data_IF_376005672281
#
_entry.id   IF_376005672281
#
_cell.length_a   1.000
_cell.length_b   1.000
_cell.length_c   1.000
_cell.angle_alpha   90.00
_cell.angle_beta   90.00
_cell.angle_gamma   90.00
#
_symmetry.space_group_name_H-M   'P 1'
#
loop_
_entity.id
_entity.type
_entity.pdbx_description
1 polymer ?
#
# COMPACT_ATOMS: atom_id res chain seq x y z
N UNK A 1 -22.78 19.40 17.10
CA UNK A 1 -23.24 18.67 15.54
C UNK A 1 -21.92 17.39 15.85
N UNK A 2 -22.29 16.42 15.11
CA UNK A 2 -21.57 15.15 15.11
C UNK A 2 -20.56 15.47 14.06
N UNK A 3 -19.40 15.33 14.19
CA UNK A 3 -18.18 15.40 12.66
C UNK A 3 -19.05 14.54 11.61
N UNK A 4 -18.68 15.00 10.45
CA UNK A 4 -18.97 14.10 9.12
C UNK A 4 -18.09 12.99 9.43
N UNK A 5 -18.61 11.76 8.75
CA UNK A 5 -17.68 10.36 8.58
C UNK A 5 -16.90 10.26 7.59
N UNK A 6 -15.93 9.43 7.52
CA UNK A 6 -15.18 9.21 6.47
C UNK A 6 -15.12 7.80 5.86
N UNK A 7 -15.66 7.11 4.84
CA UNK A 7 -15.04 5.74 4.67
C UNK A 7 -13.80 5.47 4.42
N UNK A 8 -13.50 4.06 5.05
CA UNK A 8 -12.50 3.86 4.38
C UNK A 8 -12.34 1.97 3.65
N UNK A 9 -11.76 2.30 2.83
CA UNK A 9 -11.69 0.96 1.83
C UNK A 9 -10.42 1.11 1.58
N UNK A 10 -10.06 -0.54 1.62
CA UNK A 10 -8.79 -1.54 0.90
C UNK A 10 -9.75 -1.31 -0.49
N UNK A 11 -8.97 -0.83 -1.52
CA UNK A 11 -9.08 -1.25 -2.86
C UNK A 11 -8.42 -2.25 -3.88
N UNK A 12 -8.26 -2.84 -4.28
CA UNK A 12 -8.04 -3.80 -5.61
C UNK A 12 -7.76 -2.87 -7.12
N UNK A 13 -6.56 -3.02 -7.38
CA UNK A 13 -6.66 -2.74 -8.82
C UNK A 13 -6.10 -3.67 -9.83
N UNK A 14 -6.59 -4.03 -11.16
CA UNK A 14 -5.66 -4.64 -12.27
C UNK A 14 -4.49 -4.20 -12.25
N UNK A 15 -2.99 -4.95 -12.41
CA UNK A 15 -1.73 -4.63 -12.67
C UNK A 15 -1.37 -4.85 -14.07
N UNK A 16 -1.35 -3.50 -14.63
CA UNK A 16 -0.71 -3.74 -15.88
C UNK A 16 0.01 -4.96 -16.74
N UNK A 17 0.86 -5.09 -16.12
CA UNK A 17 1.96 -6.36 -15.69
C UNK A 17 2.00 -7.28 -14.06
N UNK A 18 1.86 -8.79 -14.53
CA UNK A 18 2.29 -9.24 -13.43
C UNK A 18 3.32 -9.85 -13.40
N UNK A 19 4.30 -9.68 -11.76
CA UNK A 19 5.34 -9.86 -11.24
C UNK A 19 6.08 -11.06 -11.51
N UNK A 20 6.47 -11.90 -12.27
CA UNK A 20 7.09 -13.13 -12.47
C UNK A 20 7.46 -13.39 -11.13
N UNK A 21 8.21 -12.55 -10.46
CA UNK A 21 8.83 -12.85 -8.95
C UNK A 21 8.16 -12.69 -7.73
N UNK A 22 6.63 -12.70 -7.87
CA UNK A 22 6.01 -13.00 -6.53
C UNK A 22 4.88 -14.16 -7.02
N UNK A 23 5.23 -15.07 -7.33
CA UNK A 23 4.79 -16.80 -7.63
C UNK A 23 3.66 -16.65 -8.52
N UNK A 24 2.71 -17.63 -8.52
CA UNK A 24 1.58 -18.57 -9.55
C UNK A 24 0.85 -17.70 -9.10
N UNK A 25 0.12 -16.72 -10.04
CA UNK A 25 -1.29 -16.30 -9.38
C UNK A 25 -1.70 -14.53 -9.65
N UNK A 26 -2.65 -14.18 -10.21
CA UNK A 26 -3.05 -13.07 -10.08
C UNK A 26 -2.91 -12.03 -8.91
N UNK A 27 -2.30 -11.17 -8.98
CA UNK A 27 -2.08 -10.05 -7.89
C UNK A 27 -2.92 -8.62 -8.79
N UNK A 28 -3.03 -8.26 -7.44
CA UNK A 28 -3.64 -7.10 -7.55
C UNK A 28 -2.75 -6.13 -6.63
N UNK A 29 -2.84 -4.64 -7.41
CA UNK A 29 -2.16 -3.74 -6.83
C UNK A 29 -3.56 -3.16 -5.41
N UNK A 30 -2.97 -2.84 -4.27
CA UNK A 30 -3.48 -2.99 -3.00
C UNK A 30 -3.51 -1.28 -2.53
N UNK A 31 -4.41 -0.43 -2.95
CA UNK A 31 -4.34 0.99 -1.86
C UNK A 31 -5.43 1.12 -0.62
N UNK A 32 -5.59 1.89 -0.03
CA UNK A 32 -6.38 2.56 0.95
C UNK A 32 -7.04 4.02 0.50
N UNK A 33 -8.50 4.04 0.20
CA UNK A 33 -9.22 4.67 -0.21
C UNK A 33 -9.95 5.55 0.52
N UNK A 34 -9.90 6.70 1.13
CA UNK A 34 -10.32 7.15 2.14
C UNK A 34 -11.61 8.69 1.05
N UNK A 35 -13.09 8.02 1.42
CA UNK A 35 -14.07 8.52 0.93
C UNK A 35 -14.59 9.96 1.58
N UNK A 36 -13.72 11.25 1.26
CA UNK A 36 -13.82 12.85 2.26
C UNK A 36 -14.72 13.52 1.33
N UNK A 37 -15.31 12.85 -0.06
CA UNK A 37 -16.13 13.62 -0.29
C UNK A 37 -18.28 13.33 -0.90
N UNK A 38 -19.36 13.65 -0.68
CA UNK A 38 -20.29 13.21 -1.20
C UNK A 38 -20.25 12.78 -2.57
N UNK A 39 -19.52 13.52 -3.09
CA UNK A 39 -19.53 12.85 -4.67
C UNK A 39 -18.85 11.63 -4.78
N UNK A 40 -18.42 10.58 -4.08
CA UNK A 40 -17.57 9.68 -4.14
C UNK A 40 -16.24 9.71 -4.00
N UNK A 41 -15.58 11.06 -4.35
CA UNK A 41 -14.18 11.61 -4.46
C UNK A 41 -13.15 11.20 -3.24
N UNK A 42 -12.24 11.25 -3.40
CA UNK A 42 -11.51 10.73 -1.96
C UNK A 42 -9.66 10.90 -1.81
N UNK A 43 -9.21 10.11 -0.94
CA UNK A 43 -7.95 10.26 -1.01
C UNK A 43 -7.04 8.57 -1.12
N UNK A 44 -6.50 8.45 -1.68
CA UNK A 44 -5.84 7.46 -2.06
C UNK A 44 -4.34 7.46 -1.47
N UNK A 45 -4.19 6.43 -0.70
CA UNK A 45 -3.34 6.54 0.30
C UNK A 45 -2.60 5.26 -0.11
N UNK A 46 -1.32 5.07 -0.15
CA UNK A 46 -0.28 4.24 -1.13
C UNK A 46 1.19 4.18 -0.90
N UNK A 47 2.09 3.05 -1.37
CA UNK A 47 3.17 3.26 -1.52
C UNK A 47 3.59 2.95 -3.10
N UNK A 48 4.43 3.98 -3.16
CA UNK A 48 4.58 3.98 -5.15
C UNK A 48 6.65 3.73 -5.11
N UNK A 49 6.91 3.58 -6.80
CA UNK A 49 7.70 3.11 -6.75
C UNK A 49 8.28 1.62 -6.87
N UNK A 50 9.54 1.14 -7.04
CA UNK A 50 9.87 0.08 -7.32
C UNK A 50 10.63 0.03 -6.52
N UNK A 51 11.40 -1.88 -6.05
CA UNK A 51 12.03 -2.46 -4.89
C UNK A 51 13.15 -2.16 -5.56
N UNK A 52 13.42 -1.69 -6.92
CA UNK A 52 14.82 -1.53 -7.30
C UNK A 52 15.44 0.01 -7.45
N UNK A 53 14.63 0.71 -6.76
CA UNK A 53 14.69 2.65 -6.81
C UNK A 53 15.82 2.23 -5.51
N UNK A 54 16.66 3.29 -5.85
CA UNK A 54 17.62 3.72 -4.95
C UNK A 54 17.27 3.77 -3.44
N UNK A 55 15.97 4.41 -3.11
CA UNK A 55 15.39 4.53 -2.31
C UNK A 55 14.32 3.26 -1.91
N UNK A 56 14.35 2.69 -2.27
CA UNK A 56 13.10 2.13 -2.49
C UNK A 56 11.79 2.79 -2.82
N UNK A 57 10.40 2.34 -2.70
CA UNK A 57 9.52 2.16 -2.73
C UNK A 57 8.69 3.99 -1.75
N UNK A 58 7.92 4.74 -2.03
CA UNK A 58 7.74 5.94 -0.92
C UNK A 58 6.15 5.82 -0.89
N UNK A 59 5.64 6.59 0.28
CA UNK A 59 4.31 6.61 0.80
C UNK A 59 4.10 7.84 -0.19
N UNK A 60 2.95 7.88 -0.44
CA UNK A 60 2.17 9.12 -1.48
C UNK A 60 0.68 8.56 -0.74
N UNK A 61 -0.13 10.12 -0.53
CA UNK A 61 -1.54 10.73 -1.03
C UNK A 61 -1.62 11.77 -1.62
N UNK A 62 -2.67 11.18 -2.21
CA UNK A 62 -3.41 12.19 -3.16
C UNK A 62 -5.20 11.98 -3.50
N UNK A 63 -5.57 13.01 -4.01
CA UNK A 63 -6.50 13.38 -4.48
C UNK A 63 -6.82 12.31 -5.47
N UNK A 64 -8.17 11.71 -5.23
CA UNK A 64 -8.57 10.65 -6.62
C UNK A 64 -10.22 10.62 -6.71
N UNK A 65 -10.58 10.23 -7.94
CA UNK A 65 -12.29 9.57 -8.10
C UNK A 65 -12.26 9.01 -7.28
N UNK A 66 -13.62 8.31 -7.29
CA UNK A 66 -14.17 7.39 -6.91
C UNK A 66 -13.39 5.99 -7.51
N UNK A 67 -13.24 4.80 -6.68
CA UNK A 67 -12.17 4.01 -7.17
C UNK A 67 -12.89 3.44 -8.36
N UNK A 68 -14.46 2.88 -7.93
CA UNK A 68 -15.05 2.55 -9.51
C UNK A 68 -14.71 3.31 -11.14
N UNK A 69 -14.72 4.54 -10.76
CA UNK A 69 -14.38 5.05 -12.62
C UNK A 69 -13.02 4.77 -12.66
N UNK A 70 -11.97 3.97 -12.42
CA UNK A 70 -11.11 3.80 -13.15
C UNK A 70 -11.32 1.93 -14.12
N UNK A 71 -10.93 2.05 -14.98
CA UNK A 71 -10.53 0.91 -16.02
C UNK A 71 -10.31 -0.13 -15.60
N UNK A 72 -9.08 -0.15 -14.46
CA UNK A 72 -8.32 -0.61 -13.40
C UNK A 72 -8.77 -1.68 -12.42
N UNK A 73 -10.41 -0.62 -11.91
CA UNK A 73 -10.92 -1.53 -11.10
C UNK A 73 -11.32 -2.69 -10.92
N UNK A 74 -10.63 -3.19 -9.59
CA UNK A 74 -11.72 -5.12 -9.71
C UNK A 74 -12.18 -4.93 -8.64
N UNK A 75 -12.04 -4.64 -7.61
CA UNK A 75 -13.23 -4.57 -6.24
C UNK A 75 -12.57 -3.82 -4.80
N UNK A 76 -13.51 -3.38 -4.12
CA UNK A 76 -13.31 -2.29 -3.09
C UNK A 76 -14.07 -3.18 -1.45
N UNK A 77 -13.44 -3.38 -0.73
CA UNK A 77 -13.57 -3.87 0.88
C UNK A 77 -13.61 -2.50 1.80
N UNK A 78 -14.51 -2.55 2.22
CA UNK A 78 -15.05 -1.39 3.44
C UNK A 78 -14.13 -1.80 4.73
N UNK A 79 -13.34 -1.28 5.02
CA UNK A 79 -12.93 -1.43 6.53
C UNK A 79 -13.42 -0.47 7.87
N UNK A 80 -14.00 0.41 7.34
CA UNK A 80 -15.06 1.27 8.60
C UNK A 80 -15.30 2.41 8.69
N UNK A 81 -15.44 3.51 9.16
CA UNK A 81 -15.37 4.53 9.07
C UNK A 81 -14.43 5.45 10.04
N UNK A 82 -13.81 6.66 9.85
CA UNK A 82 -12.89 7.95 10.86
C UNK A 82 -14.11 8.98 11.10
N UNK A 83 -13.69 9.77 12.12
CA UNK A 83 -14.63 11.36 11.93
C UNK A 83 -13.60 11.92 11.10
N UNK A 84 -13.88 12.94 10.67
CA UNK A 84 -13.39 13.88 9.56
C UNK A 84 -12.10 14.44 10.36
N UNK A 85 -12.26 15.31 11.65
CA UNK A 85 -11.19 15.36 12.37
C UNK A 85 -10.39 14.56 12.71
N UNK A 86 -9.99 13.19 12.44
CA UNK A 86 -8.84 12.10 12.77
C UNK A 86 -8.19 12.43 11.41
N UNK A 87 -8.97 12.91 10.65
CA UNK A 87 -7.91 12.56 9.19
C UNK A 87 -6.34 12.32 9.10
N UNK A 88 -5.98 13.98 9.68
CA UNK A 88 -4.46 14.36 9.40
C UNK A 88 -4.23 13.17 11.02
N UNK A 89 -4.58 12.83 11.59
CA UNK A 89 -3.95 11.43 11.98
C UNK A 89 -3.57 10.33 11.80
N UNK A 90 -4.99 9.53 11.17
CA UNK A 90 -4.73 8.59 10.23
C UNK A 90 -3.60 9.15 9.07
N UNK A 91 -3.28 9.82 8.58
CA UNK A 91 -2.83 10.17 7.47
C UNK A 91 -1.10 9.97 8.35
N UNK A 92 -1.05 10.77 9.31
CA UNK A 92 0.33 11.14 10.17
C UNK A 92 0.26 8.90 10.52
N UNK A 93 -0.18 8.49 10.88
CA UNK A 93 -0.14 6.94 11.49
C UNK A 93 0.61 5.95 9.92
N UNK A 94 -0.74 6.00 9.01
CA UNK A 94 0.37 5.00 7.97
C UNK A 94 1.62 5.79 7.32
N UNK A 95 1.51 7.35 7.31
CA UNK A 95 3.28 7.54 6.50
C UNK A 95 4.68 7.44 7.32
N UNK A 96 3.58 6.73 9.08
CA UNK A 96 5.23 6.56 10.13
C UNK A 96 5.29 5.35 9.72
N UNK A 97 4.65 4.34 8.77
CA UNK A 97 4.85 2.89 9.03
C UNK A 97 5.94 3.03 7.43
N UNK A 98 7.31 2.58 7.63
CA UNK A 98 8.00 2.87 6.72
C UNK A 98 7.93 1.59 5.60
N UNK A 99 7.84 2.45 4.21
CA UNK A 99 7.75 1.85 2.93
C UNK A 99 8.60 0.87 2.60
N UNK A 100 8.34 0.02 1.91
CA UNK A 100 9.56 -0.98 1.35
C UNK A 100 10.43 -0.63 0.65
N UNK A 101 11.76 -1.14 1.35
CA UNK A 101 13.24 -0.45 0.73
C UNK A 101 13.26 -1.38 -0.39
N UNK A 102 14.22 -0.59 -0.91
CA UNK A 102 15.12 -1.49 -1.95
C UNK A 102 15.63 -2.71 -1.84
N UNK A 103 15.25 -3.77 -2.66
CA UNK A 103 15.52 -4.95 -2.66
C UNK A 103 16.24 -5.84 -3.90
N UNK A 104 16.40 -4.99 -4.96
CA UNK A 104 17.07 -5.27 -6.00
C UNK A 104 17.98 -4.55 -6.26
N UNK A 105 19.07 -4.90 -6.91
CA UNK A 105 20.16 -4.10 -7.11
C UNK A 105 20.67 -4.46 -8.64
N UNK A 106 21.11 -3.92 -9.70
CA UNK A 106 21.58 -4.86 -10.80
C UNK A 106 23.48 -4.76 -10.97
N UNK A 107 23.50 -5.94 -10.90
CA UNK A 107 24.41 -6.94 -10.87
C UNK A 107 25.21 -6.50 -12.26
N UNK A 108 26.39 -6.11 -12.48
CA UNK A 108 27.06 -5.70 -13.58
C UNK A 108 28.23 -6.67 -14.22
N UNK A 109 28.38 -7.81 -13.75
CA UNK A 109 28.96 -9.17 -13.55
C UNK A 109 27.55 -10.11 -14.23
N UNK A 110 26.77 -10.10 -13.78
CA UNK A 110 25.93 -11.45 -14.33
C UNK A 110 24.79 -10.62 -14.98
N UNK A 111 24.57 -9.21 -15.59
CA UNK A 111 23.71 -8.37 -16.33
C UNK A 111 22.02 -8.45 -16.22
N UNK A 112 22.10 -8.89 -14.72
CA UNK A 112 20.98 -9.24 -14.23
C UNK A 112 20.87 -7.88 -12.92
N UNK A 113 19.31 -8.11 -12.57
CA UNK A 113 18.59 -7.54 -10.99
C UNK A 113 18.68 -8.75 -10.13
N UNK A 114 19.64 -8.88 -9.05
CA UNK A 114 19.60 -9.56 -8.19
C UNK A 114 19.26 -9.37 -6.68
N UNK A 115 18.96 -9.64 -5.60
CA UNK A 115 18.14 -9.30 -4.26
C UNK A 115 19.61 -9.01 -3.67
N UNK A 116 19.28 -7.29 -3.18
CA UNK A 116 19.93 -7.10 -2.02
C UNK A 116 19.17 -7.08 -0.50
N UNK A 117 19.58 -6.69 0.38
CA UNK A 117 19.50 -5.99 1.42
C UNK A 117 19.26 -4.48 1.44
N UNK A 118 18.88 -4.20 2.49
CA UNK A 118 18.15 -2.51 2.41
C UNK A 118 19.28 -2.04 2.02
N UNK A 119 20.66 -2.04 2.82
CA UNK A 119 21.43 -1.01 2.33
C UNK A 119 22.31 -1.23 1.14
N UNK A 120 21.72 -2.12 -0.12
CA UNK A 120 22.23 -2.59 -1.00
C UNK A 120 23.33 -3.33 -1.42
N UNK A 121 23.82 -3.79 -0.46
CA UNK A 121 24.51 -5.05 -0.49
C UNK A 121 23.83 -6.77 -0.90
N UNK A 122 24.57 -6.97 -1.92
CA UNK A 122 24.15 -8.34 -1.86
C UNK A 122 23.87 -9.61 -1.40
N UNK A 123 23.16 -10.66 -1.20
CA UNK A 123 23.46 -11.84 -0.06
C UNK A 123 24.37 -12.54 -0.42
N UNK A 124 25.22 -13.16 0.23
CA UNK A 124 26.47 -14.12 0.27
C UNK A 124 25.92 -15.24 -0.15
N UNK A 125 26.63 -16.35 -0.49
CA UNK A 125 26.44 -17.93 -0.25
C UNK A 125 25.62 -18.53 1.15
N UNK A 126 24.61 -18.97 1.25
CA UNK A 126 24.49 -19.53 2.21
C UNK A 126 23.56 -18.81 2.92
N UNK A 127 23.32 -17.13 2.83
CA UNK A 127 22.52 -16.36 3.48
C UNK A 127 21.18 -16.59 3.38
N UNK A 128 20.16 -16.21 4.20
CA UNK A 128 18.80 -16.51 3.56
C UNK A 128 18.15 -15.05 3.26
N UNK A 129 18.02 -15.74 1.86
CA UNK A 129 17.37 -14.39 1.27
C UNK A 129 15.70 -14.31 1.86
N UNK A 130 15.80 -12.73 2.24
CA UNK A 130 14.12 -11.86 2.43
C UNK A 130 13.60 -12.45 1.34
N UNK A 131 11.95 -12.29 1.38
CA UNK A 131 10.78 -12.28 0.74
C UNK A 131 10.90 -11.08 0.44
N UNK A 132 10.44 -11.07 -1.23
CA UNK A 132 9.94 -9.45 -1.79
C UNK A 132 8.55 -9.23 -1.21
N UNK A 133 8.99 -7.87 0.12
CA UNK A 133 7.59 -7.18 0.34
C UNK A 133 7.71 -5.90 -1.01
N UNK A 134 6.42 -5.58 -1.19
CA UNK A 134 6.13 -4.44 -2.40
C UNK A 134 5.03 -3.82 -1.38
N UNK A 135 4.22 -2.79 -2.66
CA UNK A 135 3.15 -2.17 -2.06
C UNK A 135 1.30 -2.77 -1.61
N UNK A 136 1.47 -3.86 -1.97
CA UNK A 136 0.49 -4.78 -1.75
C UNK A 136 0.42 -4.86 -0.17
N UNK A 137 1.59 -5.82 -0.24
CA UNK A 137 2.44 -6.35 1.02
C UNK A 137 2.36 -4.99 2.25
N UNK A 138 2.94 -3.89 1.82
CA UNK A 138 2.51 -2.59 3.01
C UNK A 138 1.11 -2.29 3.87
N UNK A 139 0.37 -2.54 2.04
CA UNK A 139 -1.28 -2.10 2.71
C UNK A 139 -1.36 -3.40 3.70
N UNK A 140 -1.71 -4.48 3.03
CA UNK A 140 -1.82 -5.55 2.97
C UNK A 140 -1.70 -6.13 4.63
N UNK A 141 -0.50 -5.93 4.84
CA UNK A 141 0.46 -6.81 6.53
C UNK A 141 0.97 -5.47 7.54
N UNK A 142 0.75 -4.45 7.12
CA UNK A 142 0.82 -3.26 7.61
C UNK A 142 -0.14 -2.17 7.92
N UNK A 143 -0.39 -1.04 6.85
CA UNK A 143 -1.33 -0.23 6.90
C UNK A 143 -2.81 -0.38 7.39
N UNK A 144 -3.49 -1.56 6.86
CA UNK A 144 -4.50 -2.02 7.36
C UNK A 144 -4.82 -2.32 9.22
N UNK A 145 -3.77 -3.23 9.04
CA UNK A 145 -4.07 -3.67 10.92
C UNK A 145 -3.28 -2.38 12.08
N UNK A 146 -2.62 -1.43 11.34
CA UNK A 146 -2.24 -0.38 12.03
C UNK A 146 -3.52 0.46 12.36
N UNK A 147 -4.44 0.76 10.88
CA UNK A 147 -5.60 0.74 11.29
C UNK A 147 -6.87 0.41 12.32
N UNK A 148 -6.62 -0.74 12.12
CA UNK A 148 -7.66 -1.34 13.08
C UNK A 148 -6.89 -1.33 14.74
N UNK A 149 -5.58 -1.85 14.87
CA UNK A 149 -5.19 -1.33 16.00
C UNK A 149 -4.90 0.39 16.47
N UNK A 150 -5.18 1.31 15.56
CA UNK A 150 -5.20 2.58 16.23
C UNK A 150 -6.34 3.03 17.10
N UNK A 151 -7.36 2.13 17.52
CA UNK A 151 -8.67 2.86 18.05
C UNK A 151 -8.73 4.10 16.97
N UNK A 152 -8.21 4.84 15.81
CA UNK A 152 -9.37 5.65 15.16
C UNK A 152 -10.64 4.93 14.42
N UNK A 153 -10.72 3.97 13.93
CA UNK A 153 -11.58 3.23 12.78
C UNK A 153 -12.88 2.61 13.61
N UNK A 154 -13.69 3.33 13.14
CA UNK A 154 -15.10 2.62 13.67
C UNK A 154 -15.65 1.40 13.09
N UNK A 155 -15.34 0.29 13.34
CA UNK A 155 -15.84 -1.08 12.43
C UNK A 155 -17.20 -1.21 12.59
N UNK A 156 -18.45 -0.79 13.51
CA UNK A 156 -19.89 -1.09 14.20
C UNK A 156 -20.53 -0.97 13.04
N UNK A 157 -20.16 -0.95 11.65
CA UNK A 157 -20.87 -1.32 10.55
C UNK A 157 -20.84 -2.08 9.96
N UNK A 158 -19.75 -3.29 10.71
CA UNK A 158 -19.68 -4.70 10.02
C UNK A 158 -20.18 -5.64 10.60
N UNK A 159 -21.83 -6.06 10.68
CA UNK A 159 -22.29 -7.32 11.22
C UNK A 159 -23.14 -8.03 10.00
#
# INVERSE_FOLDING_TARGET
MSSPKYKIYRVETHLGLQDPLMGPGTRYHNTLFINTSPSGSGRTIQVIGTISDLNGMTFQEEASPAPESSDAFHQKYYLGQIRSEDYEQVVTLLRAIDPPPRQRVFDTKTLRYVKCKPDGTTYTEGEEEREYWKCTEWTLQRAVPALFGSGLLDTTSIS
#
